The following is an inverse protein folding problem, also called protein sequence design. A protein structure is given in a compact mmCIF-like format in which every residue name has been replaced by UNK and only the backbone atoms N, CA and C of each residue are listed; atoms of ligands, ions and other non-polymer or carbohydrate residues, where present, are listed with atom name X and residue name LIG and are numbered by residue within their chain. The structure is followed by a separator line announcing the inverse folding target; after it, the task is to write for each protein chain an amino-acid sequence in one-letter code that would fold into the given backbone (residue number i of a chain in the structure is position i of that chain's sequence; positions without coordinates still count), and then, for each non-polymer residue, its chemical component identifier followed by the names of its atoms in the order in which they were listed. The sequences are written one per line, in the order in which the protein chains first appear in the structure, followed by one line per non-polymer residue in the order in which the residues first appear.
data_IF_925375808487
#
_entry.id   IF_925375808487
#
_cell.length_a   1.000
_cell.length_b   1.000
_cell.length_c   1.000
_cell.angle_alpha   90.00
_cell.angle_beta   90.00
_cell.angle_gamma   90.00
#
_symmetry.space_group_name_H-M   'P 1'
#
loop_
_entity.id
_entity.type
_entity.pdbx_description
1 polymer ?
#
# COMPACT_ATOMS: atom_id res chain seq x y z
N UNK A 1 33.65 6.66 11.77
CA UNK A 1 33.01 7.25 12.80
C UNK A 1 31.81 7.35 12.97
N UNK A 2 30.67 6.21 13.08
CA UNK A 2 29.56 5.68 12.68
C UNK A 2 28.43 7.20 14.22
N UNK A 3 27.45 6.98 13.68
CA UNK A 3 26.65 8.12 13.72
C UNK A 3 26.26 7.56 15.51
N UNK A 4 26.23 8.08 16.80
CA UNK A 4 26.16 7.49 18.08
C UNK A 4 24.95 6.58 18.40
N UNK A 5 25.05 5.24 18.57
CA UNK A 5 24.11 3.98 18.65
C UNK A 5 22.47 4.54 18.83
N UNK A 6 22.23 5.39 19.68
CA UNK A 6 21.25 5.63 19.89
C UNK A 6 20.25 6.54 19.28
N UNK A 7 20.87 7.38 18.01
CA UNK A 7 21.09 8.01 17.10
C UNK A 7 20.17 7.00 15.88
N UNK A 8 21.14 5.75 15.20
CA UNK A 8 20.97 4.90 14.76
C UNK A 8 19.52 3.96 15.13
N UNK A 9 19.32 3.47 16.53
CA UNK A 9 18.11 3.16 16.88
C UNK A 9 16.75 3.98 16.90
N UNK A 10 17.15 5.21 17.30
CA UNK A 10 15.83 6.14 16.55
C UNK A 10 15.46 6.61 14.87
N UNK A 11 16.49 6.08 14.19
CA UNK A 11 16.55 6.26 12.77
C UNK A 11 15.56 5.03 12.73
N UNK A 12 16.23 3.94 12.93
CA UNK A 12 15.62 2.26 12.83
C UNK A 12 14.07 2.66 12.92
N UNK A 13 13.74 2.80 14.45
CA UNK A 13 12.33 3.59 14.55
C UNK A 13 11.16 4.04 14.18
N UNK A 14 11.77 4.63 13.84
CA UNK A 14 11.14 5.72 12.79
C UNK A 14 10.29 5.08 11.02
N UNK A 15 11.69 4.41 10.64
CA UNK A 15 11.74 3.67 9.64
C UNK A 15 10.97 2.39 9.52
N UNK A 16 10.34 1.78 10.93
CA UNK A 16 9.59 0.73 11.28
C UNK A 16 8.57 1.21 11.15
N UNK A 17 8.24 2.50 11.58
CA UNK A 17 6.72 3.32 11.86
C UNK A 17 6.33 3.51 10.82
N UNK A 18 7.00 4.32 10.00
CA UNK A 18 6.49 4.31 8.33
C UNK A 18 6.61 3.32 7.43
N UNK A 19 6.91 2.44 7.70
CA UNK A 19 6.86 1.11 6.85
C UNK A 19 5.23 0.56 7.36
N UNK A 20 5.07 0.65 8.97
CA UNK A 20 3.73 0.26 9.42
C UNK A 20 3.03 1.07 8.65
N UNK A 21 2.45 2.34 8.84
CA UNK A 21 1.96 3.11 8.20
C UNK A 21 1.54 3.09 6.75
N UNK A 22 2.10 2.19 5.99
CA UNK A 22 2.09 1.82 4.78
C UNK A 22 1.49 0.62 4.66
N UNK A 23 1.93 -0.83 5.00
CA UNK A 23 1.11 -1.69 5.07
C UNK A 23 0.26 -2.56 5.80
N UNK A 24 0.03 -1.64 7.19
CA UNK A 24 -1.19 -1.91 7.90
C UNK A 24 -2.50 -1.06 8.24
N UNK A 25 -3.14 -1.59 7.52
CA UNK A 25 -4.73 -0.98 7.92
C UNK A 25 -4.89 0.46 9.06
N UNK A 26 -4.64 -0.34 10.18
CA UNK A 26 -4.66 0.53 11.34
C UNK A 26 -4.01 1.88 11.83
N UNK A 27 -2.59 1.03 11.02
CA UNK A 27 -2.09 2.22 11.10
C UNK A 27 -1.64 3.50 9.90
N UNK A 28 -2.32 3.10 8.99
CA UNK A 28 -2.77 4.15 7.93
C UNK A 28 -3.18 5.22 8.10
N UNK A 29 -3.37 6.32 7.56
CA UNK A 29 -4.25 7.49 7.49
C UNK A 29 -5.37 7.19 7.02
N UNK A 30 -6.96 7.57 7.74
CA UNK A 30 -7.96 7.54 7.52
C UNK A 30 -8.63 8.39 5.95
N UNK A 31 -8.93 8.06 4.90
CA UNK A 31 -9.18 8.33 3.58
C UNK A 31 -9.98 9.51 3.43
N UNK A 32 -11.04 9.53 5.00
CA UNK A 32 -11.81 10.84 5.01
C UNK A 32 -11.49 12.03 6.51
N UNK A 33 -10.57 11.53 6.80
CA UNK A 33 -9.51 12.28 7.77
C UNK A 33 -8.60 12.08 7.48
N UNK A 34 -7.89 12.63 7.07
CA UNK A 34 -5.98 11.95 6.74
C UNK A 34 -5.42 12.36 8.19
N UNK A 35 -5.70 13.38 9.59
CA UNK A 35 -5.09 13.75 10.36
C UNK A 35 -4.80 12.72 11.51
N UNK A 36 -6.18 11.59 11.45
CA UNK A 36 -5.88 10.60 11.91
C UNK A 36 -5.92 9.06 11.42
N UNK A 37 -5.37 8.20 11.77
CA UNK A 37 -5.12 6.55 11.83
C UNK A 37 -6.83 6.06 11.60
N UNK A 38 -6.89 5.05 10.60
CA UNK A 38 -7.99 4.13 10.70
C UNK A 38 -8.02 3.82 12.38
N UNK A 39 -7.45 3.73 13.05
CA UNK A 39 -7.10 2.81 14.22
C UNK A 39 -7.61 3.62 15.41
N UNK A 40 -6.96 4.74 15.41
CA UNK A 40 -7.95 5.86 16.04
C UNK A 40 -9.04 6.24 15.83
N UNK A 41 -9.80 6.15 14.82
CA UNK A 41 -11.19 6.56 14.39
C UNK A 41 -11.93 5.14 15.03
N UNK A 42 -11.70 4.28 14.45
CA UNK A 42 -12.36 2.79 14.71
C UNK A 42 -12.33 2.65 16.74
N UNK A 43 -11.19 2.99 16.95
CA UNK A 43 -11.14 3.09 18.54
C UNK A 43 -12.13 4.27 19.14
N UNK A 44 -12.37 5.72 18.49
CA UNK A 44 -13.31 6.51 18.69
C UNK A 44 -14.71 6.27 18.83
N UNK A 45 -14.83 4.65 18.22
CA UNK A 45 -16.39 4.11 18.09
C UNK A 45 -16.63 2.96 18.75
N UNK A 46 -15.68 2.64 19.82
CA UNK A 46 -15.84 1.95 20.48
C UNK A 46 -15.86 0.27 19.70
N UNK A 47 -14.77 0.20 18.78
CA UNK A 47 -14.53 -1.24 17.83
C UNK A 47 -13.36 -1.94 18.03
N UNK A 48 -13.44 -2.45 17.51
CA UNK A 48 -12.09 -3.17 16.40
C UNK A 48 -12.22 -3.77 15.53
N UNK A 49 -10.95 -3.61 14.16
CA UNK A 49 -11.13 -4.36 13.11
C UNK A 49 -10.47 -5.76 13.96
N UNK A 50 -11.31 -6.88 13.19
CA UNK A 50 -10.65 -8.17 13.36
C UNK A 50 -9.74 -8.72 12.04
N UNK A 51 -10.51 -8.65 11.15
CA UNK A 51 -10.02 -9.16 10.00
C UNK A 51 -10.94 -8.40 8.41
N UNK A 52 -9.95 -8.51 6.80
CA UNK A 52 -10.34 -7.62 5.61
C UNK A 52 -9.90 -8.47 4.87
N UNK A 53 -10.72 -8.26 3.62
CA UNK A 53 -10.06 -8.66 2.56
C UNK A 53 -10.41 -7.89 1.55
N UNK A 54 -9.31 -7.41 0.68
CA UNK A 54 -9.51 -6.48 -0.69
C UNK A 54 -9.45 -7.71 -1.89
N UNK A 55 -9.91 -7.55 -2.53
CA UNK A 55 -9.84 -8.29 -4.00
C UNK A 55 -10.24 -6.81 -5.15
N UNK A 56 -8.94 -7.14 -6.27
CA UNK A 56 -8.70 -6.46 -7.14
C UNK A 56 -8.98 -6.87 -8.59
N UNK A 57 -9.92 -6.61 -9.58
CA UNK A 57 -10.12 -7.19 -10.56
C UNK A 57 -8.63 -7.23 -11.22
N UNK A 58 -8.58 -8.97 -12.08
CA UNK A 58 -6.88 -8.75 -12.60
C UNK A 58 -5.67 -8.92 -11.80
N UNK A 59 -5.76 -8.70 -10.46
CA UNK A 59 -4.81 -8.91 -9.51
C UNK A 59 -4.28 -10.35 -9.38
N UNK A 60 -2.45 -10.50 -9.90
CA UNK A 60 -1.80 -11.09 -10.25
C UNK A 60 -1.71 -11.84 -11.65
N UNK A 61 -2.54 -11.40 -12.49
CA UNK A 61 -3.22 -11.43 -14.11
C UNK A 61 -2.01 -10.38 -14.75
N UNK A 62 -0.87 -11.11 -15.46
CA UNK A 62 -0.11 -10.57 -16.45
C UNK A 62 -0.80 -9.71 -17.78
N UNK A 63 -0.95 -8.08 -17.27
CA UNK A 63 -1.16 -7.16 -18.22
C UNK A 63 -1.01 -7.47 -19.65
N UNK A 64 -1.09 -8.07 -20.48
CA UNK A 64 -1.19 -7.77 -21.85
C UNK A 64 -0.82 -7.15 -22.14
N UNK A 65 0.27 -6.31 -23.20
CA UNK A 65 0.10 -5.18 -23.84
C UNK A 65 0.04 -5.69 -25.12
N UNK A 66 -0.58 -5.62 -26.01
CA UNK A 66 -1.28 -5.65 -27.42
C UNK A 66 -1.31 -4.34 -27.76
N UNK A 67 0.22 -4.63 -29.52
CA UNK A 67 0.10 -3.35 -30.02
C UNK A 67 -0.70 -3.47 -31.32
N UNK A 68 -2.26 -2.68 -31.15
CA UNK A 68 -2.93 -2.57 -32.29
C UNK A 68 -2.25 -2.53 -33.51
N UNK A 69 -1.37 -2.00 -33.38
CA UNK A 69 -0.59 -1.65 -34.73
C UNK A 69 -0.13 -2.22 -35.41
N UNK A 70 0.09 -3.42 -34.93
CA UNK A 70 0.83 -4.91 -35.11
C UNK A 70 -0.15 -5.70 -35.20
N UNK A 71 -0.71 -5.58 -34.56
CA UNK A 71 -2.62 -6.84 -34.93
C UNK A 71 -2.84 -6.48 -36.58
N UNK A 72 -3.07 -5.26 -36.33
CA UNK A 72 -3.63 -4.35 -37.64
C UNK A 72 -2.85 -5.41 -38.92
N UNK A 73 -1.42 -4.73 -38.60
CA UNK A 73 -0.76 -4.85 -39.56
C UNK A 73 -0.23 -6.34 -40.37
N UNK A 74 -0.62 -7.70 -39.27
CA UNK A 74 -0.91 -9.19 -39.32
C UNK A 74 -1.58 -9.50 -40.59
N UNK A 75 -2.79 -8.83 -39.69
CA UNK A 75 -4.27 -9.31 -40.57
C UNK A 75 -3.90 -8.83 -42.03
N UNK A 76 -3.00 -7.26 -42.44
CA UNK A 76 -3.41 -7.26 -44.00
C UNK A 76 -2.25 -7.97 -44.68
N UNK A 77 -1.17 -8.36 -44.28
CA UNK A 77 -0.71 -9.39 -45.10
C UNK A 77 -0.69 -10.72 -45.01
N UNK A 78 -2.19 -10.99 -44.35
CA UNK A 78 -2.62 -12.44 -44.67
C UNK A 78 -3.66 -12.78 -45.27
#
# INVERSE_FOLDING_TARGET
EGKPANIVEKMIQGRLNKYLAEISLVDQPFVKDPDQTVGKYIESKGAVVKSFVRFEVGEGIEKREDNFAEEVMNQVNK
#
